data_IF_897561877981
#
_entry.id   IF_897561877981
#
_cell.length_a   1.000
_cell.length_b   1.000
_cell.length_c   1.000
_cell.angle_alpha   90.00
_cell.angle_beta   90.00
_cell.angle_gamma   90.00
#
_symmetry.space_group_name_H-M   'P 1'
#
loop_
_entity.id
_entity.type
_entity.pdbx_description
1 polymer ?
#
# COMPACT_ATOMS: atom_id res chain seq x y z
N UNK A 1 -3.00 -25.77 2.89
CA UNK A 1 -2.76 -24.95 1.13
C UNK A 1 -3.51 -25.98 0.04
N UNK A 2 -4.03 -25.32 -0.68
CA UNK A 2 -4.51 -25.75 -2.02
C UNK A 2 -3.28 -25.21 -2.89
N UNK A 3 -3.38 -26.64 -3.72
CA UNK A 3 -1.80 -26.73 -4.27
C UNK A 3 -2.26 -25.79 -5.17
N UNK A 4 -1.13 -24.47 -5.21
CA UNK A 4 -1.24 -23.61 -6.66
C UNK A 4 -1.45 -24.41 -7.90
N UNK A 5 -1.14 -25.31 -8.09
CA UNK A 5 -0.52 -26.26 -9.03
C UNK A 5 -2.04 -26.73 -9.88
N UNK A 6 -3.06 -26.29 -9.36
CA UNK A 6 -4.47 -26.78 -9.54
C UNK A 6 -5.00 -25.81 -10.90
N UNK A 7 -4.14 -24.53 -10.88
CA UNK A 7 -4.84 -23.76 -11.88
C UNK A 7 -3.99 -23.74 -13.14
N UNK A 8 -4.24 -23.41 -13.84
CA UNK A 8 -2.86 -22.90 -15.76
C UNK A 8 -2.16 -22.60 -15.48
N UNK A 9 -1.10 -23.10 -15.58
CA UNK A 9 0.27 -22.31 -15.14
C UNK A 9 0.56 -20.95 -16.24
N UNK A 10 1.43 -19.84 -15.38
CA UNK A 10 1.80 -18.52 -15.66
C UNK A 10 2.66 -18.84 -16.51
N UNK A 11 3.24 -17.24 -17.14
CA UNK A 11 4.44 -17.20 -18.30
C UNK A 11 5.49 -17.66 -16.82
N UNK A 12 6.85 -18.10 -16.99
CA UNK A 12 8.00 -18.21 -16.28
C UNK A 12 8.20 -16.40 -16.12
N UNK A 13 8.69 -16.27 -14.87
CA UNK A 13 9.17 -14.97 -14.99
C UNK A 13 10.78 -14.98 -14.68
N UNK A 14 11.51 -14.41 -16.01
CA UNK A 14 13.11 -14.81 -15.77
C UNK A 14 13.65 -13.64 -14.53
N UNK A 15 14.37 -14.50 -13.92
CA UNK A 15 15.22 -13.49 -13.11
C UNK A 15 16.31 -12.16 -13.28
N UNK A 16 16.11 -12.01 -14.52
CA UNK A 16 17.00 -10.88 -15.15
C UNK A 16 16.01 -9.71 -15.85
N UNK A 17 14.73 -10.10 -15.46
CA UNK A 17 13.99 -8.93 -16.13
C UNK A 17 13.66 -8.04 -15.30
N UNK A 18 13.66 -6.91 -15.53
CA UNK A 18 12.99 -5.61 -14.86
C UNK A 18 12.13 -5.65 -14.90
N UNK A 19 11.58 -4.77 -13.15
CA UNK A 19 9.90 -4.77 -12.63
C UNK A 19 9.26 -4.15 -13.70
N UNK A 20 9.97 -3.39 -14.70
CA UNK A 20 8.94 -2.86 -16.02
C UNK A 20 8.14 -3.98 -16.75
N UNK A 21 9.07 -5.05 -17.08
CA UNK A 21 8.88 -6.08 -17.74
C UNK A 21 7.82 -6.69 -16.96
N UNK A 22 8.40 -7.34 -15.62
CA UNK A 22 7.68 -7.77 -14.67
C UNK A 22 6.16 -7.70 -14.30
N UNK A 23 6.02 -6.82 -14.29
CA UNK A 23 4.11 -6.05 -14.18
C UNK A 23 3.75 -6.41 -15.88
N UNK A 24 4.06 -6.29 -16.68
CA UNK A 24 3.52 -7.03 -18.06
C UNK A 24 3.06 -8.21 -18.08
N UNK A 25 4.27 -9.12 -17.72
CA UNK A 25 4.15 -10.73 -17.86
C UNK A 25 3.62 -11.37 -16.67
N UNK A 26 4.21 -10.81 -15.44
CA UNK A 26 3.60 -12.02 -14.34
C UNK A 26 2.04 -12.30 -14.25
N UNK A 27 1.85 -13.59 -14.44
CA UNK A 27 -0.09 -14.00 -13.93
C UNK A 27 -0.30 -13.74 -15.25
N UNK A 28 0.09 -13.70 -16.28
CA UNK A 28 -0.42 -14.25 -18.05
C UNK A 28 -0.38 -15.54 -17.94
N UNK A 29 -1.66 -16.12 -18.53
CA UNK A 29 -1.35 -17.91 -19.03
C UNK A 29 -0.44 -17.71 -19.78
N UNK A 30 0.56 -19.39 -19.83
CA UNK A 30 1.48 -20.19 -20.03
C UNK A 30 1.15 -19.98 -21.99
N UNK A 31 1.94 -19.53 -22.41
CA UNK A 31 2.09 -19.54 -23.71
C UNK A 31 2.38 -20.55 -24.66
N UNK A 32 1.00 -20.69 -25.14
CA UNK A 32 0.51 -22.07 -25.99
C UNK A 32 0.09 -21.81 -27.39
N UNK A 33 -0.02 -22.66 -28.61
CA UNK A 33 -0.85 -22.79 -29.80
C UNK A 33 -2.13 -22.35 -28.78
N UNK A 34 -3.00 -21.52 -30.08
CA UNK A 34 -4.22 -20.68 -29.01
C UNK A 34 -4.74 -20.57 -27.81
N UNK A 35 -3.50 -19.99 -26.41
CA UNK A 35 -3.78 -20.36 -25.68
C UNK A 35 -4.22 -18.21 -25.93
N UNK A 36 -5.38 -17.77 -24.56
CA UNK A 36 -5.92 -16.66 -24.66
C UNK A 36 -4.49 -15.55 -24.10
N UNK A 37 -4.39 -14.52 -24.64
CA UNK A 37 -2.91 -13.55 -24.31
C UNK A 37 -3.64 -13.04 -22.55
N UNK A 38 -4.92 -12.97 -22.03
CA UNK A 38 -5.44 -12.74 -20.96
C UNK A 38 -6.11 -14.20 -20.31
N UNK A 39 -5.85 -14.34 -18.65
CA UNK A 39 -6.93 -15.35 -17.81
C UNK A 39 -8.44 -14.89 -18.15
N UNK A 40 -9.04 -15.95 -17.81
CA UNK A 40 -10.52 -15.43 -17.94
C UNK A 40 -10.85 -14.85 -16.25
N UNK A 41 -12.18 -14.50 -16.60
CA UNK A 41 -13.01 -14.27 -15.59
C UNK A 41 -13.84 -15.13 -15.47
N UNK A 42 -13.77 -16.40 -13.80
CA UNK A 42 -14.24 -17.18 -13.64
C UNK A 42 -15.29 -17.31 -12.30
N UNK A 43 -16.71 -16.78 -12.96
CA UNK A 43 -17.83 -16.48 -11.84
C UNK A 43 -18.07 -17.60 -11.39
N UNK A 44 -17.38 -18.68 -10.46
CA UNK A 44 -18.29 -19.69 -9.91
C UNK A 44 -18.38 -20.00 -8.80
N UNK A 45 -18.95 -20.55 -7.84
CA UNK A 45 -19.07 -20.61 -6.21
C UNK A 45 -18.68 -22.21 -5.95
N UNK A 46 -18.69 -22.93 -7.29
CA UNK A 46 -18.78 -24.29 -6.97
C UNK A 46 -18.00 -24.87 -8.01
N UNK A 47 -17.46 -25.90 -8.65
CA UNK A 47 -16.98 -26.81 -9.38
C UNK A 47 -17.56 -28.58 -9.44
N UNK A 48 -17.52 -28.61 -10.42
CA UNK A 48 -17.78 -30.13 -10.59
C UNK A 48 -16.87 -31.19 -10.58
N UNK A 49 -16.95 -32.30 -9.71
CA UNK A 49 -15.96 -33.17 -9.36
C UNK A 49 -15.95 -34.26 -10.13
N UNK A 50 -14.15 -34.28 -10.25
CA UNK A 50 -12.96 -34.33 -9.50
C UNK A 50 -12.74 -32.94 -10.02
N UNK A 51 -12.51 -31.66 -9.01
CA UNK A 51 -12.17 -30.75 -9.18
C UNK A 51 -10.45 -30.27 -8.36
N UNK A 52 -9.63 -30.05 -8.45
CA UNK A 52 -8.33 -29.43 -7.91
C UNK A 52 -9.47 -28.47 -6.64
N UNK A 53 -10.25 -27.39 -6.78
CA UNK A 53 -10.62 -26.66 -5.72
C UNK A 53 -12.02 -27.49 -6.01
N UNK A 54 -12.96 -27.22 -4.91
CA UNK A 54 -13.92 -28.20 -4.60
C UNK A 54 -15.29 -26.35 -4.58
N UNK A 55 -14.57 -25.21 -3.75
CA UNK A 55 -15.76 -24.58 -3.73
C UNK A 55 -14.75 -22.51 -3.95
N UNK A 56 -15.41 -21.69 -4.46
CA UNK A 56 -14.99 -20.99 -4.57
C UNK A 56 -14.61 -19.99 -3.72
N UNK A 57 -14.81 -20.31 -2.38
CA UNK A 57 -13.85 -19.50 -1.12
C UNK A 57 -12.43 -20.18 -1.14
N UNK A 58 -12.18 -21.52 -1.65
CA UNK A 58 -11.25 -22.29 -1.73
C UNK A 58 -10.08 -21.94 -2.51
N UNK A 59 -10.52 -21.39 -3.37
CA UNK A 59 -9.73 -20.19 -4.71
C UNK A 59 -10.61 -20.53 -6.10
N UNK A 60 -9.66 -19.36 -7.08
CA UNK A 60 -10.07 -19.23 -7.97
C UNK A 60 -8.97 -18.64 -8.59
N UNK A 61 -9.23 -19.44 -10.18
CA UNK A 61 -8.79 -18.72 -11.34
C UNK A 61 -7.55 -17.24 -11.21
N UNK A 62 -8.71 -16.92 -11.50
CA UNK A 62 -8.39 -14.75 -11.23
C UNK A 62 -7.54 -15.01 -10.33
N UNK A 63 -8.00 -14.93 -8.16
CA UNK A 63 -7.06 -14.71 -7.85
C UNK A 63 -5.44 -15.57 -8.09
N UNK A 64 -5.25 -16.89 -8.11
CA UNK A 64 -4.13 -17.24 -8.63
C UNK A 64 -3.11 -16.10 -9.52
N UNK A 65 -3.66 -15.94 -10.69
CA UNK A 65 -2.88 -14.99 -11.17
C UNK A 65 -2.25 -13.53 -10.93
N UNK A 66 -3.70 -12.76 -10.27
CA UNK A 66 -3.00 -11.52 -9.40
C UNK A 66 -1.86 -11.74 -8.42
N UNK A 67 -2.04 -13.09 -7.31
CA UNK A 67 -1.38 -13.69 -6.19
C UNK A 67 -0.18 -13.56 -7.08
N UNK A 68 -0.09 -14.55 -8.26
CA UNK A 68 1.32 -14.76 -8.75
C UNK A 68 2.04 -13.42 -9.01
N UNK A 69 1.02 -12.34 -10.11
CA UNK A 69 1.79 -11.11 -10.35
C UNK A 69 2.15 -10.26 -8.86
N UNK A 70 1.49 -10.43 -8.31
CA UNK A 70 1.86 -9.52 -6.77
C UNK A 70 3.10 -10.38 -6.37
N UNK A 71 2.84 -11.36 -6.08
CA UNK A 71 4.34 -12.33 -5.37
C UNK A 71 5.27 -12.05 -6.29
N UNK A 72 5.12 -12.33 -7.30
CA UNK A 72 6.64 -12.02 -8.38
C UNK A 72 7.50 -10.73 -8.28
N UNK A 73 6.21 -9.81 -8.02
CA UNK A 73 7.03 -8.16 -7.97
C UNK A 73 7.91 -7.74 -6.49
N UNK A 74 6.86 -8.71 -5.59
CA UNK A 74 7.59 -9.02 -4.26
C UNK A 74 8.71 -9.67 -3.78
N UNK A 75 8.49 -10.73 -4.22
CA UNK A 75 9.13 -11.53 -3.79
C UNK A 75 9.44 -12.13 -2.96
N UNK A 76 7.80 -12.58 -2.74
CA UNK A 76 7.33 -13.48 -2.06
C UNK A 76 5.87 -14.08 -2.19
N UNK A 77 5.10 -14.89 -1.26
CA UNK A 77 3.63 -15.86 -1.47
C UNK A 77 3.09 -14.80 -1.33
N UNK A 78 2.38 -14.21 -2.07
CA UNK A 78 0.91 -13.56 -2.46
C UNK A 78 -0.81 -13.78 -1.68
N UNK A 79 -0.86 -13.60 -0.84
CA UNK A 79 -2.62 -13.87 -0.66
C UNK A 79 -3.62 -12.94 -0.94
N UNK A 80 -4.72 -13.01 -2.05
CA UNK A 80 -5.57 -11.55 -2.13
C UNK A 80 -6.59 -11.33 -1.02
N UNK A 81 -7.17 -10.32 -0.93
CA UNK A 81 -8.41 -9.91 -0.19
C UNK A 81 -9.67 -8.90 -0.50
N UNK A 82 -10.90 -9.56 0.11
CA UNK A 82 -11.41 -8.30 -0.37
C UNK A 82 -11.39 -6.76 0.02
N UNK A 83 -10.53 -6.33 0.82
CA UNK A 83 -9.96 -5.30 1.21
C UNK A 83 -8.79 -5.22 1.52
N UNK A 84 -7.86 -3.88 1.50
CA UNK A 84 -6.88 -4.00 2.42
C UNK A 84 -6.95 -4.24 3.69
N UNK A 85 -8.12 -3.36 4.45
CA UNK A 85 -8.11 -3.40 5.95
C UNK A 85 -8.58 -5.10 6.08
N UNK A 86 -9.38 -5.91 5.43
CA UNK A 86 -9.23 -7.61 5.05
C UNK A 86 -8.34 -8.33 5.08
N UNK A 87 -7.10 -7.53 4.70
CA UNK A 87 -5.70 -7.93 4.64
C UNK A 87 -5.12 -7.34 5.84
N UNK A 88 -5.13 -6.34 6.25
CA UNK A 88 -4.74 -6.10 7.77
C UNK A 88 -4.91 -6.81 8.82
N UNK A 89 -6.37 -7.35 8.99
CA UNK A 89 -6.99 -8.36 9.75
C UNK A 89 -6.46 -9.24 9.84
N UNK A 90 -6.28 -10.46 9.17
CA UNK A 90 -5.43 -10.91 8.87
C UNK A 90 -4.09 -11.17 9.18
N UNK A 91 -3.56 -10.45 8.89
CA UNK A 91 -1.78 -10.09 9.73
C UNK A 91 -2.01 -10.48 11.42
N UNK A 92 -2.97 -9.09 11.79
CA UNK A 92 -3.30 -9.31 13.38
C UNK A 92 -2.94 -10.48 13.86
N UNK A 93 -3.88 -11.64 12.89
CA UNK A 93 -3.79 -13.53 13.32
C UNK A 93 -2.84 -13.99 13.91
N UNK A 94 -1.99 -13.10 13.77
CA UNK A 94 -0.03 -13.68 13.61
C UNK A 94 0.14 -13.53 15.00
N UNK A 95 -0.55 -12.61 15.67
CA UNK A 95 -0.34 -11.91 16.90
C UNK A 95 -0.81 -12.77 18.06
N UNK A 96 0.04 -13.84 18.75
CA UNK A 96 -0.51 -14.64 20.27
C UNK A 96 -1.78 -13.85 20.94
N UNK A 97 -2.22 -14.21 21.60
CA UNK A 97 -3.26 -13.91 22.70
C UNK A 97 -2.24 -13.13 23.74
N UNK A 98 -2.50 -11.62 24.08
CA UNK A 98 -1.73 -11.39 24.63
C UNK A 98 -0.59 -10.77 24.65
N UNK A 99 -0.30 -11.25 23.02
CA UNK A 99 1.12 -10.30 22.81
C UNK A 99 1.18 -8.75 22.35
N UNK A 100 2.41 -8.22 22.23
CA UNK A 100 2.65 -7.44 22.23
C UNK A 100 2.53 -6.71 20.49
N UNK A 101 2.22 -5.20 20.13
CA UNK A 101 2.52 -4.59 18.87
C UNK A 101 3.34 -3.47 19.07
N UNK A 102 4.45 -3.35 18.24
CA UNK A 102 4.57 -1.89 18.04
C UNK A 102 4.35 -1.49 16.77
N UNK A 103 3.05 -0.11 17.05
CA UNK A 103 2.66 0.61 16.31
C UNK A 103 2.89 1.61 16.43
N UNK A 104 3.07 2.30 15.12
CA UNK A 104 3.49 4.37 14.91
C UNK A 104 1.84 4.50 14.89
N UNK A 105 1.91 5.92 16.24
CA UNK A 105 0.74 6.58 16.92
C UNK A 105 0.18 7.21 15.61
N UNK A 106 0.41 7.42 14.24
CA UNK A 106 0.31 8.43 13.24
C UNK A 106 -0.04 6.96 11.38
N UNK A 107 -0.10 5.58 12.50
CA UNK A 107 -0.37 4.76 11.43
C UNK A 107 -1.76 4.90 11.04
N UNK A 108 -1.59 4.42 9.33
CA UNK A 108 -3.01 4.66 8.57
C UNK A 108 -4.33 4.15 9.99
N UNK A 109 -5.46 5.19 10.05
CA UNK A 109 -6.79 5.26 11.13
C UNK A 109 -7.36 3.83 10.91
N UNK A 110 -7.60 3.16 9.87
CA UNK A 110 -8.34 1.82 9.92
C UNK A 110 -7.39 0.85 10.44
N UNK A 111 -6.07 0.72 10.43
CA UNK A 111 -5.03 -0.39 10.26
C UNK A 111 -5.30 -0.01 12.06
N UNK A 112 -5.06 1.18 12.11
CA UNK A 112 -4.90 1.73 13.98
C UNK A 112 -6.41 1.34 14.76
N UNK A 113 -6.93 1.36 14.10
CA UNK A 113 -8.79 0.98 14.36
C UNK A 113 -8.90 -0.33 14.95
N UNK A 114 -8.18 -1.37 13.87
CA UNK A 114 -8.25 -3.05 14.17
C UNK A 114 -7.83 -3.24 15.16
N UNK A 115 -6.44 -2.54 15.56
CA UNK A 115 -5.55 -3.33 16.95
C UNK A 115 -6.18 -2.24 17.98
N UNK A 116 -6.62 -1.24 17.97
CA UNK A 116 -7.24 -0.64 19.09
C UNK A 116 -8.45 -1.14 19.45
N UNK A 117 -9.26 -1.48 18.62
CA UNK A 117 -10.35 -2.69 18.84
C UNK A 117 -9.85 -4.27 19.74
N UNK A 118 -8.37 -4.58 19.51
CA UNK A 118 -8.15 -6.15 19.38
C UNK A 118 -7.61 -6.50 21.25
N UNK A 119 -6.78 -4.55 21.79
CA UNK A 119 -6.35 -4.23 22.21
C UNK A 119 -7.52 -4.09 23.08
N UNK A 120 -8.59 -3.54 23.31
CA UNK A 120 -9.51 -3.14 24.48
C UNK A 120 -10.35 -4.27 24.70
N UNK A 121 -10.08 -5.52 24.07
CA UNK A 121 -10.51 -6.70 24.27
C UNK A 121 -9.66 -7.28 25.11
N UNK A 122 -8.22 -6.69 25.30
CA UNK A 122 -7.24 -7.50 26.50
C UNK A 122 -6.48 -8.43 25.26
N UNK A 123 -6.67 -8.68 24.14
CA UNK A 123 -5.72 -9.82 22.71
C UNK A 123 -4.07 -8.91 22.23
N UNK A 124 -4.39 -7.94 22.71
CA UNK A 124 -2.68 -7.16 22.17
C UNK A 124 -2.74 -6.18 22.83
N UNK A 125 -1.11 -6.24 23.41
CA UNK A 125 -0.69 -5.12 24.31
C UNK A 125 -0.36 -3.90 23.09
N UNK A 126 -0.83 -2.89 22.87
CA UNK A 126 -0.07 -1.38 22.11
C UNK A 126 0.72 -0.68 22.42
N UNK A 127 1.94 -0.95 21.89
CA UNK A 127 3.15 0.05 22.11
C UNK A 127 3.10 0.96 21.41
N UNK A 128 2.27 2.27 21.50
CA UNK A 128 2.65 3.14 20.43
C UNK A 128 3.80 4.45 20.45
N UNK A 129 4.08 4.23 19.43
CA UNK A 129 6.13 5.29 18.97
C UNK A 129 5.20 6.19 18.08
N UNK A 130 6.78 7.27 17.98
CA UNK A 130 6.56 7.92 16.94
C UNK A 130 7.55 7.13 15.92
N UNK A 131 6.61 6.72 14.58
CA UNK A 131 7.55 6.28 13.66
C UNK A 131 8.27 7.19 12.96
N UNK A 132 8.62 8.36 13.16
CA UNK A 132 9.67 8.71 12.76
C UNK A 132 10.96 9.02 12.99
N UNK A 133 10.48 8.41 14.62
CA UNK A 133 11.94 7.97 15.44
C UNK A 133 12.55 7.11 15.36
N UNK A 134 12.92 6.26 14.70
CA UNK A 134 13.47 4.68 14.77
C UNK A 134 14.37 4.45 16.01
N UNK A 135 14.90 5.12 17.06
CA UNK A 135 15.39 4.76 18.02
C UNK A 135 14.29 4.53 19.23
N UNK A 136 13.10 5.15 19.43
CA UNK A 136 11.67 5.01 19.48
C UNK A 136 11.16 3.83 19.48
N UNK A 137 11.17 3.16 18.33
CA UNK A 137 10.74 2.08 17.46
C UNK A 137 11.55 0.75 18.31
N UNK A 138 13.10 1.32 17.89
CA UNK A 138 13.69 0.09 18.02
C UNK A 138 13.97 -0.02 20.15
N UNK A 139 13.45 0.78 21.09
CA UNK A 139 13.18 0.94 22.47
C UNK A 139 12.15 -0.13 22.39
N UNK A 140 11.13 -0.07 21.88
CA UNK A 140 9.93 -1.17 22.20
C UNK A 140 10.16 -2.03 21.35
N UNK A 141 10.59 -2.71 20.51
CA UNK A 141 10.76 -4.24 20.17
C UNK A 141 10.91 -4.70 21.07
N UNK A 142 12.01 -5.27 21.84
CA UNK A 142 11.88 -6.10 22.71
C UNK A 142 10.35 -7.12 23.38
N UNK A 143 10.57 -7.92 23.58
CA UNK A 143 9.36 -8.60 24.32
C UNK A 143 7.82 -8.43 23.09
N UNK A 144 8.18 -7.18 22.03
CA UNK A 144 7.10 -7.37 21.31
C UNK A 144 6.89 -9.05 20.39
N UNK A 145 5.58 -9.14 20.13
CA UNK A 145 5.32 -10.20 19.02
C UNK A 145 5.01 -9.80 17.63
N UNK A 146 5.07 -8.68 17.57
CA UNK A 146 5.21 -7.90 16.05
C UNK A 146 5.54 -6.20 16.04
N UNK A 147 6.40 -5.86 14.94
CA UNK A 147 6.41 -4.79 14.73
C UNK A 147 5.93 -4.27 13.36
N UNK A 148 4.88 -3.14 13.26
CA UNK A 148 4.56 -2.44 11.96
C UNK A 148 5.04 -1.25 11.66
N UNK A 149 5.20 -1.18 10.54
CA UNK A 149 5.58 0.14 9.70
C UNK A 149 5.38 0.55 8.91
N UNK A 150 4.82 1.70 7.98
CA UNK A 150 4.35 2.33 6.73
C UNK A 150 5.92 2.33 5.86
N UNK A 151 5.73 2.13 4.83
CA UNK A 151 7.28 2.34 3.56
C UNK A 151 7.61 3.79 3.60
N UNK A 152 6.30 4.66 3.47
CA UNK A 152 5.65 6.00 3.32
C UNK A 152 4.53 5.94 4.05
N UNK A 153 4.63 6.74 5.17
CA UNK A 153 3.73 7.09 6.24
C UNK A 153 2.31 8.21 5.71
N UNK A 154 1.25 7.69 5.96
CA UNK A 154 -0.07 8.59 5.66
C UNK A 154 -0.76 9.31 6.57
N UNK A 155 -0.45 10.60 6.84
CA UNK A 155 -0.36 11.64 5.50
C UNK A 155 0.96 12.26 5.58
N UNK A 156 2.01 12.18 6.52
CA UNK A 156 2.91 12.99 6.63
C UNK A 156 3.83 12.89 6.09
N UNK A 157 4.08 11.49 5.51
CA UNK A 157 4.94 11.21 4.14
C UNK A 157 6.44 10.70 4.78
N UNK A 158 6.28 10.38 6.15
CA UNK A 158 7.73 10.13 6.90
C UNK A 158 8.02 8.76 6.50
N UNK A 159 9.24 8.60 6.14
CA UNK A 159 10.20 7.26 5.73
C UNK A 159 10.32 6.24 6.76
N UNK A 160 9.99 5.31 6.69
CA UNK A 160 10.58 3.82 7.63
C UNK A 160 12.03 3.70 7.38
N UNK A 161 12.75 3.50 8.46
CA UNK A 161 14.03 2.29 8.44
C UNK A 161 13.95 1.17 8.71
N UNK A 162 13.19 0.36 7.21
CA UNK A 162 13.18 -0.78 7.39
C UNK A 162 13.96 -1.79 7.49
N UNK A 163 15.41 -1.55 6.96
CA UNK A 163 16.18 -2.29 7.15
C UNK A 163 16.87 -2.65 8.61
N UNK A 164 17.07 -1.27 9.35
CA UNK A 164 17.17 -1.28 10.62
C UNK A 164 16.58 -1.86 11.69
N UNK A 165 15.03 -1.37 11.84
CA UNK A 165 13.88 -2.10 12.18
C UNK A 165 13.87 -3.20 11.87
N UNK A 166 13.47 -3.88 11.03
CA UNK A 166 13.35 -5.21 10.65
C UNK A 166 14.68 -6.54 10.85
N UNK A 167 15.70 -6.11 10.90
CA UNK A 167 17.04 -6.27 11.51
C UNK A 167 16.89 -6.84 13.17
N UNK A 168 16.55 -5.78 13.84
CA UNK A 168 15.73 -5.45 15.20
C UNK A 168 14.80 -6.38 15.61
N UNK A 169 13.64 -5.85 14.94
CA UNK A 169 12.58 -7.70 14.81
C UNK A 169 13.47 -9.05 14.74
N UNK A 170 14.22 -9.07 13.88
CA UNK A 170 14.06 -10.78 13.79
C UNK A 170 15.12 -10.98 15.30
N UNK A 171 16.27 -10.31 15.28
CA UNK A 171 17.21 -10.43 16.52
C UNK A 171 15.87 -10.60 17.96
N UNK A 172 15.03 -9.82 17.96
CA UNK A 172 14.20 -10.50 19.11
C UNK A 172 13.09 -11.09 18.93
N UNK A 173 13.06 -11.73 17.85
CA UNK A 173 12.07 -12.83 17.27
C UNK A 173 10.65 -12.18 16.98
N UNK A 174 10.59 -10.88 16.71
CA UNK A 174 9.10 -10.17 16.91
C UNK A 174 9.07 -10.40 15.27
N UNK A 175 8.03 -10.22 14.17
CA UNK A 175 7.59 -10.14 13.08
C UNK A 175 6.88 -9.15 12.53
N UNK A 176 8.30 -8.74 11.57
CA UNK A 176 8.19 -7.03 11.00
C UNK A 176 7.07 -7.10 9.96
N UNK A 177 6.31 -6.37 9.97
CA UNK A 177 5.59 -5.66 8.75
C UNK A 177 5.53 -4.12 8.43
N UNK A 178 5.34 -4.47 7.03
CA UNK A 178 5.70 -3.04 5.84
C UNK A 178 4.08 -3.03 5.30
N UNK A 179 3.65 -1.73 5.77
CA UNK A 179 2.60 -1.08 4.60
C UNK A 179 3.03 -0.40 3.63
N UNK A 180 3.27 -1.20 2.19
CA UNK A 180 4.13 -0.67 1.24
C UNK A 180 2.86 0.14 0.00
N UNK A 181 1.74 0.42 0.31
CA UNK A 181 0.50 1.12 -0.03
C UNK A 181 1.10 1.87 -1.36
N UNK A 182 1.98 3.04 -0.37
CA UNK A 182 2.54 4.54 -1.05
C UNK A 182 3.33 3.95 -2.02
N UNK A 183 4.11 3.30 -1.81
CA UNK A 183 5.48 3.01 -2.53
C UNK A 183 5.52 2.52 -3.48
N UNK A 184 4.82 1.12 -3.37
CA UNK A 184 4.03 0.06 -4.36
C UNK A 184 5.69 -0.76 -4.76
N UNK A 185 5.32 -2.06 -5.18
CA UNK A 185 6.28 -3.21 -5.44
C UNK A 185 7.51 -2.48 -6.53
N UNK A 186 7.28 -1.15 -7.60
CA UNK A 186 8.30 -0.84 -8.46
C UNK A 186 8.88 0.21 -7.58
N UNK A 187 8.98 0.63 -6.70
CA UNK A 187 9.24 1.81 -5.92
C UNK A 187 10.59 1.27 -5.12
N UNK A 188 9.69 0.22 -4.15
CA UNK A 188 10.05 -0.40 -2.61
C UNK A 188 10.06 -1.97 -3.02
N UNK A 189 10.69 -2.67 -2.62
CA UNK A 189 10.58 -4.30 -2.08
C UNK A 189 10.71 -4.77 -1.07
N UNK A 190 9.97 -4.33 0.28
CA UNK A 190 10.17 -4.31 1.58
C UNK A 190 10.78 -5.93 1.62
N UNK A 191 10.23 -6.99 1.70
CA UNK A 191 10.88 -8.53 1.24
C UNK A 191 12.68 -8.42 1.49
N UNK A 192 12.97 -8.19 0.18
CA UNK A 192 14.43 -7.36 0.30
C UNK A 192 15.09 -7.03 1.35
N UNK A 193 14.24 -5.69 1.99
CA UNK A 193 15.30 -5.15 2.95
C UNK A 193 15.51 -5.58 4.22
N UNK A 194 14.37 -6.92 4.26
CA UNK A 194 14.59 -7.45 5.59
C UNK A 194 13.13 -7.78 6.29
N UNK A 195 11.74 -7.50 5.76
CA UNK A 195 10.64 -7.37 6.11
C UNK A 195 9.88 -8.53 6.21
N UNK A 196 9.35 -9.49 6.90
CA UNK A 196 8.50 -10.53 7.19
C UNK A 196 7.35 -10.68 6.26
N UNK A 197 6.54 -9.52 6.38
CA UNK A 197 5.09 -9.36 5.59
C UNK A 197 5.16 -8.06 4.93
N UNK A 198 4.39 -7.92 3.98
CA UNK A 198 3.91 -6.39 3.06
C UNK A 198 2.51 -6.87 3.05
N UNK A 199 2.17 -5.39 3.44
CA UNK A 199 0.93 -5.26 2.81
C UNK A 199 1.04 -4.23 1.58
N UNK A 200 -0.19 -4.35 0.97
CA UNK A 200 -0.85 -3.43 -0.48
C UNK A 200 -2.18 -3.59 0.02
N UNK A 201 -2.71 -2.26 0.00
CA UNK A 201 -4.09 -1.61 -0.61
C UNK A 201 -4.17 -1.76 -2.29
N UNK A 202 -4.32 -2.89 -2.87
CA UNK A 202 -4.72 -3.07 -4.11
C UNK A 202 -5.40 -2.21 -4.47
N UNK A 203 -6.50 -1.72 -4.00
CA UNK A 203 -7.24 -0.60 -4.61
C UNK A 203 -6.67 0.63 -4.56
N UNK A 204 -5.39 1.10 -4.06
CA UNK A 204 -4.88 2.55 -4.48
C UNK A 204 -3.82 2.34 -5.43
N UNK A 205 -2.66 2.37 -5.70
CA UNK A 205 -1.95 2.45 -7.05
C UNK A 205 -2.11 1.39 -7.77
N UNK A 206 -1.62 -0.01 -7.14
CA UNK A 206 -1.60 -1.14 -8.35
C UNK A 206 -2.95 -1.40 -9.10
N UNK A 207 -4.04 -1.47 -8.63
CA UNK A 207 -5.00 -1.07 -9.46
C UNK A 207 -5.36 -0.01 -10.51
N UNK A 208 -5.00 1.24 -9.54
CA UNK A 208 -4.80 2.39 -10.47
C UNK A 208 -6.24 3.37 -11.23
N UNK A 209 -7.30 2.56 -10.75
CA UNK A 209 -8.30 3.56 -11.89
C UNK A 209 -9.21 4.14 -10.97
N UNK A 210 -9.68 3.38 -9.26
CA UNK A 210 -10.67 4.28 -8.71
C UNK A 210 -11.77 3.55 -8.52
N UNK A 211 -11.71 2.06 -9.32
CA UNK A 211 -13.30 1.38 -9.34
C UNK A 211 -13.30 0.13 -8.91
N UNK A 212 -12.23 -0.26 -7.85
CA UNK A 212 -12.47 -1.43 -6.96
C UNK A 212 -11.92 -1.17 -5.81
N UNK A 213 -11.96 -2.24 -4.92
CA UNK A 213 -11.35 -2.66 -3.59
C UNK A 213 -10.55 -4.19 -3.95
N UNK A 214 -9.35 -3.97 -2.83
CA UNK A 214 -8.63 -5.23 -2.83
C UNK A 214 -7.54 -5.24 -1.77
N UNK A 215 -7.16 -6.22 -1.30
CA UNK A 215 -5.95 -6.33 -0.61
C UNK A 215 -5.26 -7.21 -0.99
N UNK A 216 -3.83 -7.48 -0.58
CA UNK A 216 -2.21 -8.28 -0.52
C UNK A 216 -2.28 -8.07 0.99
N UNK A 217 -1.60 -9.56 0.74
CA UNK A 217 -0.06 -9.86 1.80
C UNK A 217 0.55 -10.53 1.07
N UNK A 218 1.70 -9.99 0.97
CA UNK A 218 3.00 -11.03 0.69
C UNK A 218 3.73 -11.31 1.96
N UNK A 219 3.90 -12.67 2.05
CA UNK A 219 4.76 -13.28 2.81
C UNK A 219 6.48 -14.07 2.39
N UNK A 220 7.07 -13.59 3.23
CA UNK A 220 8.23 -14.12 2.88
C UNK A 220 8.43 -15.87 3.23
N UNK A 221 7.58 -16.37 3.91
CA UNK A 221 7.81 -17.42 4.54
C UNK A 221 6.45 -17.95 4.42
N UNK A 222 6.51 -19.35 4.17
CA UNK A 222 5.62 -20.30 4.29
C UNK A 222 4.24 -20.54 5.12
N UNK A 223 5.71 -20.58 6.13
CA UNK A 223 4.37 -20.13 7.68
C UNK A 223 3.61 -19.35 8.03
N UNK A 224 3.76 -17.97 7.45
CA UNK A 224 3.03 -16.91 7.19
C UNK A 224 1.70 -16.78 6.29
N UNK A 225 2.32 -16.89 5.44
CA UNK A 225 1.62 -17.56 4.23
C UNK A 225 0.49 -18.20 4.73
N UNK A 226 0.77 -19.52 5.72
CA UNK A 226 -0.66 -20.26 5.85
C UNK A 226 -1.40 -19.98 6.74
N UNK A 227 -1.04 -19.31 7.70
CA UNK A 227 -1.99 -18.67 8.64
C UNK A 227 -2.49 -17.43 8.01
N UNK A 228 -2.14 -16.58 7.01
CA UNK A 228 -3.04 -15.70 6.07
C UNK A 228 -3.75 -16.68 5.27
N UNK A 229 -3.48 -17.40 4.64
CA UNK A 229 -4.50 -17.97 4.33
C UNK A 229 -5.81 -18.40 4.57
N UNK A 230 -5.40 -19.85 5.61
CA UNK A 230 -6.17 -20.19 6.59
C UNK A 230 -7.28 -18.69 6.95
N UNK A 231 -6.69 -17.73 7.51
CA UNK A 231 -8.25 -16.60 7.62
C UNK A 231 -8.95 -16.25 6.89
N UNK A 232 -8.16 -16.26 5.38
CA UNK A 232 -9.67 -15.93 4.22
C UNK A 232 -10.22 -16.53 4.10
N UNK A 233 -9.73 -17.84 4.20
CA UNK A 233 -10.78 -18.88 4.02
C UNK A 233 -12.14 -19.30 5.08
N UNK A 234 -10.99 -19.03 6.30
CA UNK A 234 -12.41 -19.62 7.39
C UNK A 234 -13.42 -18.15 7.78
N UNK A 235 -12.67 -16.76 7.86
CA UNK A 235 -13.19 -15.68 7.88
C UNK A 235 -14.04 -15.15 6.33
N UNK A 236 -13.54 -15.87 5.40
CA UNK A 236 -14.47 -15.29 4.09
C UNK A 236 -14.52 -14.31 3.57
N UNK A 237 -12.91 -13.64 3.55
CA UNK A 237 -12.19 -12.68 3.24
C UNK A 237 -11.90 -12.39 1.56
N UNK A 238 -12.75 -13.15 0.90
CA UNK A 238 -12.04 -13.60 -0.40
C UNK A 238 -12.88 -12.48 -1.49
N UNK A 239 -11.68 -12.06 -2.20
CA UNK A 239 -11.85 -10.99 -3.28
C UNK A 239 -12.83 -12.01 -4.69
N UNK A 240 -13.47 -10.92 -5.32
CA UNK A 240 -14.11 -10.86 -6.34
C UNK A 240 -12.84 -11.35 -7.39
N UNK A 241 -13.65 -11.99 -8.34
CA UNK A 241 -12.85 -12.23 -9.82
C UNK A 241 -13.04 -11.33 -10.79
N UNK A 242 -13.67 -10.46 -10.49
CA UNK A 242 -13.65 -9.49 -11.66
C UNK A 242 -12.80 -8.19 -10.98
N UNK A 243 -12.76 -7.90 -10.16
CA UNK A 243 -12.07 -7.01 -9.24
C UNK A 243 -10.84 -7.94 -9.54
N UNK A 244 -10.25 -9.07 -8.99
CA UNK A 244 -8.87 -9.79 -9.18
C UNK A 244 -8.57 -9.36 -11.10
N UNK A 245 -9.52 -9.19 -11.61
CA UNK A 245 -9.05 -9.38 -13.04
C UNK A 245 -8.82 -7.55 -13.04
N UNK A 246 -9.50 -6.55 -12.56
CA UNK A 246 -9.53 -5.54 -13.34
C UNK A 246 -7.87 -5.16 -12.20
N UNK A 247 -7.65 -5.32 -11.23
CA UNK A 247 -6.31 -5.14 -10.53
C UNK A 247 -5.37 -5.84 -11.08
N UNK A 248 -5.67 -7.08 -11.54
CA UNK A 248 -4.12 -7.47 -12.31
C UNK A 248 -3.90 -6.83 -14.35
N UNK A 249 -5.57 -6.31 -14.00
CA UNK A 249 -4.90 -5.12 -15.91
C UNK A 249 -4.87 -4.05 -15.12
N UNK A 250 -4.78 -3.53 -14.18
CA UNK A 250 -4.29 -2.45 -13.54
C UNK A 250 -2.98 -2.37 -13.46
N UNK A 251 -2.69 -3.68 -12.61
CA UNK A 251 -0.92 -3.43 -12.88
C UNK A 251 0.13 -4.01 -14.04
N UNK A 252 -0.94 -3.87 -14.86
CA UNK A 252 0.24 -4.43 -16.31
C UNK A 252 0.83 -2.95 -17.02
N UNK A 253 0.41 -1.88 -16.33
CA UNK A 253 0.57 -0.07 -16.45
C UNK A 253 1.07 0.38 -15.23
N UNK A 254 1.30 -0.33 -14.51
CA UNK A 254 1.68 -0.01 -12.64
C UNK A 254 2.85 1.13 -12.90
N UNK A 255 4.13 0.24 -13.63
CA UNK A 255 5.31 1.04 -13.39
C UNK A 255 5.29 2.50 -14.20
N UNK A 256 4.78 2.92 -15.41
CA UNK A 256 4.78 3.70 -16.70
C UNK A 256 3.48 5.12 -15.66
N UNK A 257 2.52 4.20 -14.87
CA UNK A 257 1.56 5.29 -14.20
C UNK A 257 2.68 5.95 -13.35
N UNK A 258 3.42 4.97 -12.18
CA UNK A 258 4.28 5.67 -11.27
C UNK A 258 5.00 6.59 -11.92
N UNK A 259 5.55 6.03 -13.09
CA UNK A 259 6.82 6.88 -13.45
C UNK A 259 6.27 8.47 -13.83
N UNK A 260 4.99 8.47 -14.65
CA UNK A 260 4.34 9.70 -15.03
C UNK A 260 3.98 10.53 -13.41
N UNK A 261 3.10 9.90 -12.68
CA UNK A 261 2.65 10.73 -11.31
C UNK A 261 4.13 11.00 -10.30
N UNK A 262 4.77 10.64 -10.58
CA UNK A 262 5.82 10.46 -10.05
C UNK A 262 6.76 12.09 -10.15
N UNK A 263 7.05 11.67 -11.38
CA UNK A 263 7.30 13.02 -11.60
C UNK A 263 6.49 14.38 -11.95
N UNK A 264 5.46 14.23 -11.89
CA UNK A 264 4.52 15.33 -11.91
C UNK A 264 4.54 15.51 -10.32
N UNK A 265 4.22 14.44 -9.13
CA UNK A 265 4.69 14.95 -7.78
C UNK A 265 6.00 15.54 -7.41
N UNK A 266 7.40 15.50 -8.13
CA UNK A 266 8.50 15.81 -7.85
C UNK A 266 8.39 17.53 -8.45
N UNK A 267 7.78 17.59 -9.95
CA UNK A 267 7.88 18.84 -9.78
C UNK A 267 7.04 19.89 -9.01
N UNK A 268 5.47 19.25 -8.60
CA UNK A 268 4.93 20.33 -7.95
C UNK A 268 5.16 20.06 -6.57
N UNK A 269 6.08 19.26 -6.09
CA UNK A 269 6.51 19.51 -4.69
C UNK A 269 7.74 20.89 -4.71
N UNK A 270 8.67 20.69 -5.56
CA UNK A 270 9.53 22.34 -6.07
C UNK A 270 8.52 23.37 -6.04
N UNK A 271 7.37 23.61 -6.68
CA UNK A 271 6.52 24.58 -7.05
C UNK A 271 5.70 24.88 -5.85
N UNK A 272 5.36 24.21 -5.31
CA UNK A 272 4.62 24.18 -3.71
C UNK A 272 5.64 24.57 -2.97
N UNK A 273 7.02 24.73 -2.67
CA UNK A 273 8.05 24.84 -1.91
C UNK A 273 8.39 26.06 -1.56
N UNK A 274 8.03 26.90 -2.78
CA UNK A 274 8.66 27.48 -3.19
C UNK A 274 7.39 29.04 -3.17
N UNK A 275 6.25 28.05 -2.72
CA UNK A 275 4.62 29.46 -2.94
C UNK A 275 4.34 29.99 -1.67
N UNK A 276 4.41 31.31 -1.84
CA UNK A 276 4.08 32.02 -0.45
C UNK A 276 2.77 31.95 0.56
N UNK A 277 1.53 31.20 -0.40
CA UNK A 277 0.82 30.69 0.82
C UNK A 277 0.89 29.26 0.97
N UNK A 278 1.85 28.66 0.98
CA UNK A 278 2.37 27.27 1.60
C UNK A 278 3.28 27.28 2.78
N UNK A 279 3.07 26.71 4.02
CA UNK A 279 3.88 26.81 5.08
C UNK A 279 5.21 25.48 5.38
N UNK A 280 4.75 24.92 4.13
CA UNK A 280 5.45 23.66 4.45
C UNK A 280 5.27 22.49 3.29
N UNK A 281 6.41 21.53 2.95
CA UNK A 281 6.00 20.80 2.22
C UNK A 281 6.31 19.53 2.53
N UNK A 282 6.15 18.65 2.40
CA UNK A 282 6.33 17.21 2.82
C UNK A 282 6.66 16.17 1.76
N UNK A 283 7.67 15.75 1.30
CA UNK A 283 8.11 14.84 -0.07
C UNK A 283 9.41 14.75 0.33
N UNK A 284 9.71 13.15 0.11
CA UNK A 284 11.00 12.39 0.96
C UNK A 284 11.97 13.00 -0.54
N UNK A 285 11.49 13.64 -1.56
CA UNK A 285 12.24 13.79 -2.58
C UNK A 285 12.51 15.07 -2.37
N UNK A 286 12.42 15.76 -2.08
CA UNK A 286 12.91 17.04 -1.85
C UNK A 286 14.34 16.86 -0.44
N UNK A 287 15.33 17.81 -1.26
CA UNK A 287 16.47 18.08 -0.64
C UNK A 287 16.43 18.08 1.36
N UNK A 288 15.47 19.26 1.00
CA UNK A 288 15.04 19.93 2.53
C UNK A 288 14.30 19.14 3.37
N UNK A 289 13.62 18.08 3.07
CA UNK A 289 12.61 17.02 3.35
C UNK A 289 13.57 15.96 4.99
N UNK A 290 13.31 16.20 6.08
CA UNK A 290 13.95 15.62 6.90
C UNK A 290 13.94 14.10 6.38
N UNK A 291 13.11 13.70 6.01
CA UNK A 291 13.33 12.16 5.69
C UNK A 291 13.97 11.76 4.19
N UNK A 292 14.67 13.02 3.58
CA UNK A 292 15.74 12.57 2.37
C UNK A 292 16.90 11.86 2.22
N UNK A 293 17.77 11.81 3.56
CA UNK A 293 18.63 10.50 3.40
C UNK A 293 18.10 9.76 3.81
N UNK A 294 16.86 9.31 4.27
CA UNK A 294 17.01 7.82 4.76
C UNK A 294 15.79 7.28 3.28
N UNK A 295 15.23 8.26 2.52
CA UNK A 295 14.65 8.00 1.54
C UNK A 295 15.33 7.44 0.08
N UNK A 296 16.56 8.43 0.20
CA UNK A 296 17.83 7.68 -0.92
C UNK A 296 18.16 6.39 -0.75
N UNK A 297 18.36 5.84 0.44
CA UNK A 297 18.34 4.53 1.38
C UNK A 297 17.43 3.57 0.31
N UNK A 298 16.54 3.78 0.78
CA UNK A 298 15.47 2.77 1.00
C UNK A 298 14.26 2.94 0.12
N UNK A 299 14.16 4.25 -0.65
CA UNK A 299 14.02 4.39 -2.03
C UNK A 299 14.22 5.14 -3.13
N UNK A 300 15.66 4.11 -3.72
CA UNK A 300 16.30 4.28 -4.57
C UNK A 300 15.73 4.57 -5.83
N UNK A 301 14.84 3.86 -6.40
CA UNK A 301 13.85 3.99 -6.89
C UNK A 301 12.92 5.35 -7.42
N UNK A 302 12.34 6.11 -6.27
CA UNK A 302 11.70 6.80 -6.17
C UNK A 302 10.84 7.23 -5.20
N UNK A 303 10.54 8.15 -5.18
CA UNK A 303 9.43 8.17 -3.37
C UNK A 303 7.63 8.52 -3.73
N UNK A 304 7.41 8.10 -4.78
CA UNK A 304 6.02 8.02 -5.03
C UNK A 304 5.74 9.23 -5.46
N UNK A 305 4.19 8.99 -5.82
CA UNK A 305 3.35 9.72 -6.67
C UNK A 305 2.46 10.72 -5.30
N UNK A 306 2.93 10.76 -3.79
CA UNK A 306 2.02 11.66 -2.24
C UNK A 306 2.89 12.78 -2.46
N UNK A 307 2.19 13.64 -2.06
CA UNK A 307 2.77 14.83 -1.75
C UNK A 307 1.91 15.59 -0.90
N UNK A 308 1.98 15.67 0.49
CA UNK A 308 1.47 16.54 1.31
C UNK A 308 1.73 17.99 1.90
N UNK A 309 1.22 18.88 1.85
CA UNK A 309 1.15 20.60 2.34
C UNK A 309 0.76 21.02 3.00
N UNK A 310 1.02 22.00 3.43
CA UNK A 310 0.26 22.72 4.60
C UNK A 310 -0.23 24.28 3.92
N UNK A 311 -1.33 24.64 4.28
CA UNK A 311 -1.99 26.04 3.33
C UNK A 311 -1.94 27.16 4.44
N UNK A 312 -1.34 28.19 4.43
CA UNK A 312 -1.14 29.12 4.92
C UNK A 312 -2.57 30.20 5.19
N UNK A 313 -3.66 29.29 5.66
CA UNK A 313 -5.37 29.56 6.07
C UNK A 313 -6.29 29.13 6.93
N UNK A 314 -6.90 29.28 7.40
CA UNK A 314 -7.63 28.57 8.40
C UNK A 314 -8.39 27.12 7.62
N UNK A 315 -8.57 26.03 8.31
CA UNK A 315 -9.41 24.72 7.72
C UNK A 315 -10.22 24.91 6.86
N UNK A 316 -11.54 26.41 7.67
CA UNK A 316 -12.52 26.07 6.78
C UNK A 316 -12.59 26.86 5.17
N UNK A 317 -10.99 28.10 5.49
CA UNK A 317 -11.11 28.53 4.48
C UNK A 317 -10.19 27.80 2.80
N UNK A 318 -8.81 26.53 3.08
CA UNK A 318 -8.90 25.76 2.75
C UNK A 318 -9.54 24.43 2.07
N UNK A 319 -10.35 24.37 3.01
CA UNK A 319 -11.86 23.22 2.47
C UNK A 319 -12.71 23.58 1.23
N UNK A 320 -12.59 25.95 1.57
CA UNK A 320 -13.29 26.13 0.51
C UNK A 320 -12.12 26.47 -0.79
N UNK A 321 -11.23 26.58 -0.90
CA UNK A 321 -10.04 26.58 -1.69
C UNK A 321 -9.85 25.22 -2.52
N UNK A 322 -10.16 24.05 -1.95
CA UNK A 322 -10.03 23.08 -2.26
C UNK A 322 -11.23 22.62 -3.18
N UNK A 323 -12.90 23.12 -2.45
CA UNK A 323 -13.77 22.74 -3.09
C UNK A 323 -13.75 23.57 -4.51
N UNK A 324 -13.19 25.02 -5.04
CA UNK A 324 -12.99 25.37 -6.08
C UNK A 324 -12.28 24.83 -7.34
N UNK A 325 -11.52 23.54 -6.72
CA UNK A 325 -10.55 22.71 -8.11
C UNK A 325 -11.76 22.33 -8.98
N UNK A 326 -11.11 22.45 -10.52
CA UNK A 326 -11.86 22.00 -11.54
C UNK A 326 -11.38 20.62 -12.10
N UNK A 327 -10.13 20.53 -12.51
CA UNK A 327 -9.55 19.14 -12.54
C UNK A 327 -9.14 18.73 -11.00
N UNK A 328 -8.87 18.75 -10.46
CA UNK A 328 -8.40 18.35 -9.35
C UNK A 328 -9.25 17.82 -8.76
N UNK A 329 -10.03 16.50 -8.21
CA UNK A 329 -10.86 15.94 -7.61
C UNK A 329 -10.87 16.33 -5.72
N UNK A 330 -11.61 16.72 -5.52
CA UNK A 330 -11.59 17.05 -3.78
C UNK A 330 -12.18 15.84 -3.00
N UNK A 331 -11.25 14.55 -2.87
CA UNK A 331 -11.79 13.53 -2.43
C UNK A 331 -11.00 12.85 -1.94
N UNK A 332 -11.40 12.30 -1.07
CA UNK A 332 -10.63 10.81 -0.37
C UNK A 332 -9.89 9.80 -1.44
N UNK A 333 -9.14 8.94 -0.81
CA UNK A 333 -8.76 7.97 -1.58
C UNK A 333 -7.07 8.64 -2.00
N UNK A 334 -6.65 7.67 -2.81
CA UNK A 334 -5.61 7.73 -3.65
C UNK A 334 -4.67 6.99 -4.58
N UNK A 335 -3.58 7.14 -5.55
CA UNK A 335 -3.03 6.62 -6.22
C UNK A 335 -3.77 6.07 -7.90
N UNK A 336 -5.21 6.68 -7.96
CA UNK A 336 -5.62 6.55 -9.05
C UNK A 336 -4.41 7.37 -10.04
N UNK A 337 -5.08 7.11 -11.50
CA UNK A 337 -4.42 8.23 -12.64
C UNK A 337 -5.11 9.58 -12.87
N UNK A 338 -6.10 9.84 -12.27
CA UNK A 338 -6.34 11.58 -11.81
C UNK A 338 -6.09 11.80 -10.27
N UNK A 339 -5.63 12.84 -10.37
CA UNK A 339 -5.25 13.63 -9.19
C UNK A 339 -6.56 14.03 -8.40
N UNK A 340 -6.25 14.33 -7.18
CA UNK A 340 -7.33 14.23 -6.10
C UNK A 340 -6.32 14.38 -4.77
N UNK A 341 -7.43 15.42 -4.03
CA UNK A 341 -6.82 16.42 -2.48
C UNK A 341 -7.44 16.58 -1.61
N UNK A 342 -7.24 16.18 -0.57
CA UNK A 342 -8.30 16.11 0.77
C UNK A 342 -7.54 17.41 1.68
N UNK A 343 -8.27 17.49 2.83
CA UNK A 343 -7.21 18.57 3.89
C UNK A 343 -7.90 17.16 4.63
N UNK A 344 -6.49 16.70 5.73
CA UNK A 344 -6.31 15.72 6.24
C UNK A 344 -7.67 15.57 7.60
N UNK A 345 -7.46 16.35 8.50
CA UNK A 345 -7.76 16.81 9.68
C UNK A 345 -9.64 16.84 9.60
N UNK A 346 -9.83 16.91 8.20
CA UNK A 346 -11.47 16.52 8.84
C UNK A 346 -11.94 15.21 9.25
N UNK A 347 -10.78 14.39 9.51
CA UNK A 347 -11.25 13.18 10.46
C UNK A 347 -10.86 13.23 11.52
N UNK A 348 -11.19 13.28 12.62
CA UNK A 348 -10.68 13.50 14.00
C UNK A 348 -9.77 12.18 14.45
N UNK A 349 -9.42 11.06 14.30
CA UNK A 349 -8.89 10.60 14.15
C UNK A 349 -7.30 10.79 13.70
N UNK A 350 -7.04 11.93 12.63
CA UNK A 350 -5.66 12.80 12.24
C UNK A 350 -5.27 14.05 13.06
N UNK A 351 -6.64 14.23 13.61
CA UNK A 351 -6.45 15.65 13.94
C UNK A 351 -5.65 15.20 15.60
N UNK A 352 -6.00 14.23 16.14
CA UNK A 352 -5.65 13.63 17.59
C UNK A 352 -4.35 12.80 17.21
N UNK A 353 -4.04 12.21 15.90
CA UNK A 353 -2.58 11.84 15.63
C UNK A 353 -1.38 13.10 15.76
N UNK A 354 -2.28 13.98 15.68
CA UNK A 354 -1.19 15.03 15.77
C UNK A 354 -0.50 15.95 14.33
N UNK A 355 -1.88 15.48 13.71
CA UNK A 355 -2.01 16.19 11.74
C UNK A 355 -2.15 17.73 11.76
N UNK A 356 -0.64 18.14 11.49
CA UNK A 356 -1.13 20.20 10.82
C UNK A 356 -2.92 19.98 10.30
N UNK A 357 -3.57 21.26 10.86
CA UNK A 357 -4.64 21.49 11.01
C UNK A 357 -5.28 21.45 9.50
N UNK A 358 -4.37 22.21 8.56
CA UNK A 358 -4.55 22.87 7.24
C UNK A 358 -3.85 21.60 6.45
N UNK A 359 -2.93 20.81 7.15
CA UNK A 359 -2.16 19.54 5.92
C UNK A 359 -3.41 19.28 5.14
N UNK A 360 -2.84 19.09 3.77
CA UNK A 360 -3.67 18.86 2.57
C UNK A 360 -2.68 17.29 1.69
N UNK A 361 -3.47 16.38 2.08
CA UNK A 361 -2.61 15.07 1.16
C UNK A 361 -3.03 15.12 -0.48
N UNK A 362 -2.16 15.49 -1.22
CA UNK A 362 -2.42 15.38 -2.91
C UNK A 362 -1.68 14.16 -3.22
N UNK A 363 -2.71 13.29 -4.32
CA UNK A 363 -2.43 12.20 -4.78
C UNK A 363 -2.67 12.52 -6.51
N UNK A 364 -1.05 12.50 -6.76
CA UNK A 364 -0.79 13.36 -8.33
C UNK A 364 -1.16 12.40 -9.47
N UNK A 365 -2.06 12.46 -9.87
CA UNK A 365 -2.31 11.62 -11.24
C UNK A 365 -1.18 11.79 -12.32
N UNK A 366 -1.47 11.37 -13.38
CA UNK A 366 -0.81 11.18 -15.05
C UNK A 366 -1.12 12.61 -15.45
N UNK A 367 -2.06 13.49 -15.40
CA UNK A 367 -2.42 14.28 -16.09
C UNK A 367 -1.29 15.44 -16.63
N UNK A 368 -1.40 16.54 -17.59
CA UNK A 368 -0.56 17.53 -17.66
C UNK A 368 0.03 18.40 -16.48
N UNK A 369 0.97 18.26 -16.07
CA UNK A 369 1.68 18.81 -15.15
C UNK A 369 1.11 20.33 -14.92
N UNK A 370 1.27 21.59 -16.03
CA UNK A 370 1.20 22.36 -16.23
C UNK A 370 -0.69 22.66 -15.61
N UNK A 371 -1.67 21.68 -16.29
CA UNK A 371 -2.84 22.03 -16.07
C UNK A 371 -3.33 21.40 -14.74
N UNK A 372 -2.50 20.37 -13.71
CA UNK A 372 -2.40 20.49 -12.33
C UNK A 372 -1.86 21.78 -11.89
N UNK A 373 -1.06 22.16 -12.47
CA UNK A 373 -0.52 23.25 -11.46
C UNK A 373 -1.47 24.57 -11.31
N UNK A 374 -1.90 24.72 -12.87
CA UNK A 374 -3.02 26.21 -13.00
C UNK A 374 -3.84 25.94 -12.40
N UNK A 375 -5.11 24.81 -12.08
CA UNK A 375 -5.58 24.61 -11.50
C UNK A 375 -5.34 25.01 -9.23
N UNK A 376 -4.33 24.30 -9.45
CA UNK A 376 -4.11 24.26 -8.14
C UNK A 376 -3.56 26.22 -7.76
N UNK A 377 -2.77 26.45 -8.57
CA UNK A 377 -2.40 28.14 -8.45
C UNK A 377 -3.23 28.75 -8.22
N UNK A 378 -4.27 28.47 -9.07
CA UNK A 378 -5.56 29.38 -8.88
C UNK A 378 -6.15 29.85 -7.58
N UNK A 379 -6.64 28.33 -6.69
CA UNK A 379 -6.85 28.51 -5.42
C UNK A 379 -6.23 29.20 -4.58
N UNK A 380 -4.92 29.00 -4.89
CA UNK A 380 -3.88 29.04 -3.53
C UNK A 380 -3.49 30.79 -3.89
N UNK A 381 -3.96 30.98 -4.83
CA UNK A 381 -3.96 32.87 -5.45
C UNK A 381 -4.56 33.89 -4.05
#
# INVERSE_FOLDING_TARGET
MFEKSAYPKNVPIEKDWSEETVVVQAGRPERAPTASMNGSITLSSTYIHPAPVGYGRDGNEGWAALENAIGELDGGIAISFASGLAAASAIAEQIPAGGALVLPKAAYYGVKNIFDILSKRGQVELRLVDGSNTDEVLKNIPGASMVWMESIANPTLVVSDIPTIAAAAKEHGAISVVDATFATPVRQRPLELGADIVLHSVTKALSGHSDLLLGAVVCKREEHANVIDAYRHDRGATPGSLEAYLALRGLRTLAIRIDKSESNAAELAQRLNSHPKVKRVYYPGLKDDPNYEIAKRVLPKGCGSMVSFEIDATPTKVDEMLGNLKLIAHTSSLGGVSSSIERRTRWPAEEAAGVPITLCRFSVGIENIEDIWNDLAKVLS
#
